data_IF_635042762231
#
_entry.id   IF_635042762231
#
_cell.length_a   1.000
_cell.length_b   1.000
_cell.length_c   1.000
_cell.angle_alpha   90.00
_cell.angle_beta   90.00
_cell.angle_gamma   90.00
#
_symmetry.space_group_name_H-M   'P 1'
#
loop_
_entity.id
_entity.type
_entity.pdbx_description
1 polymer ?
#
# COMPACT_ATOMS: atom_id res chain seq x y z
N UNK A 1 -10.17 34.73 3.76
CA UNK A 1 -10.78 33.35 4.09
C UNK A 1 -10.95 33.13 2.35
N UNK A 2 -9.96 31.36 1.55
CA UNK A 2 -9.21 30.38 2.66
C UNK A 2 -8.65 29.99 1.56
N UNK A 3 -7.63 30.91 0.92
CA UNK A 3 -6.29 30.93 0.83
C UNK A 3 -5.19 29.49 2.13
N UNK A 4 -5.48 28.79 1.01
CA UNK A 4 -4.25 27.24 1.22
C UNK A 4 -3.76 27.08 -0.08
N UNK A 5 -4.79 26.80 -1.21
CA UNK A 5 -4.76 26.62 -2.94
C UNK A 5 -3.44 28.22 -3.19
N UNK A 6 -1.95 27.68 -4.08
CA UNK A 6 -1.19 28.07 -3.98
C UNK A 6 0.04 29.06 -3.06
N UNK A 7 0.46 27.95 -2.18
CA UNK A 7 2.12 28.48 -1.94
C UNK A 7 2.84 27.52 -1.83
N UNK A 8 4.12 27.36 -1.69
CA UNK A 8 5.15 25.79 -1.37
C UNK A 8 5.24 24.70 -2.43
N UNK A 9 5.34 24.83 -3.86
CA UNK A 9 6.59 24.46 -4.96
C UNK A 9 7.77 24.91 -3.51
N UNK A 10 8.20 23.83 -2.67
CA UNK A 10 9.73 23.95 -2.46
C UNK A 10 10.04 22.84 -1.86
N UNK A 11 10.21 21.20 -2.49
CA UNK A 11 11.06 20.74 -1.69
C UNK A 11 11.37 19.92 -3.19
N UNK A 12 12.14 20.35 -4.18
CA UNK A 12 12.67 19.50 -5.09
C UNK A 12 14.53 19.44 -5.39
N UNK A 13 15.15 19.45 -4.53
CA UNK A 13 16.13 19.27 -4.36
C UNK A 13 16.51 18.57 -2.94
N UNK A 14 16.75 17.29 -3.18
CA UNK A 14 17.13 16.63 -2.28
C UNK A 14 17.33 14.94 -2.85
N UNK A 15 17.88 14.95 -3.96
CA UNK A 15 18.26 14.04 -4.63
C UNK A 15 20.16 13.82 -5.10
N UNK A 16 20.87 13.69 -3.86
CA UNK A 16 21.78 12.99 -3.97
C UNK A 16 22.62 13.17 -2.39
N UNK A 17 23.25 11.86 -2.19
CA UNK A 17 23.79 11.24 -1.07
C UNK A 17 22.30 11.11 -0.02
N UNK A 18 22.39 9.68 -0.39
CA UNK A 18 22.26 8.46 0.69
C UNK A 18 23.39 7.19 0.52
N UNK A 19 24.44 7.42 1.48
CA UNK A 19 25.10 6.01 1.55
C UNK A 19 24.28 5.03 1.93
N UNK A 20 25.02 3.96 1.02
CA UNK A 20 24.50 2.70 1.40
C UNK A 20 23.06 2.30 0.97
N UNK A 21 22.63 1.80 0.10
CA UNK A 21 21.68 0.34 -0.03
C UNK A 21 21.82 -0.57 0.99
N UNK A 22 21.76 0.07 2.28
CA UNK A 22 21.99 -0.92 3.20
C UNK A 22 20.37 -2.49 3.27
N UNK A 23 20.82 -2.94 2.83
CA UNK A 23 19.35 -4.31 3.03
C UNK A 23 19.65 -4.59 4.46
N UNK A 24 18.79 -3.91 5.50
CA UNK A 24 18.66 -4.08 6.49
C UNK A 24 17.81 -5.46 6.16
N UNK A 25 18.09 -6.62 6.51
CA UNK A 25 16.94 -8.15 6.36
C UNK A 25 16.01 -7.98 7.32
N UNK A 26 15.61 -6.94 8.03
CA UNK A 26 14.71 -6.68 9.19
C UNK A 26 13.24 -6.39 8.72
N UNK A 27 13.06 -5.51 7.77
CA UNK A 27 11.88 -4.92 7.14
C UNK A 27 11.57 -5.11 6.01
N UNK A 28 11.56 -7.13 5.38
CA UNK A 28 10.96 -7.46 3.88
C UNK A 28 9.57 -7.21 3.83
N UNK A 29 8.88 -7.70 5.31
CA UNK A 29 7.52 -7.02 5.24
C UNK A 29 6.73 -5.87 4.99
N UNK A 30 7.68 -4.73 5.85
CA UNK A 30 7.22 -3.40 4.98
C UNK A 30 7.46 -2.73 3.87
N UNK A 31 9.17 -4.07 3.03
CA UNK A 31 8.61 -3.36 2.02
C UNK A 31 7.68 -3.91 1.28
N UNK A 32 7.05 -4.95 1.04
CA UNK A 32 5.94 -5.96 0.63
C UNK A 32 4.56 -4.82 0.96
N UNK A 33 4.88 -4.62 2.43
CA UNK A 33 3.49 -3.68 2.66
C UNK A 33 3.46 -2.31 1.47
N UNK A 34 4.63 -1.73 1.06
CA UNK A 34 4.65 -0.80 0.72
C UNK A 34 4.53 -0.76 -1.24
N UNK A 35 4.90 -2.11 -1.78
CA UNK A 35 4.64 -2.56 -2.93
C UNK A 35 2.91 -3.08 -3.01
N UNK A 36 2.36 -3.08 -1.98
CA UNK A 36 0.60 -3.86 -2.28
C UNK A 36 0.26 -2.14 -2.35
N UNK A 37 0.45 -1.39 -1.15
CA UNK A 37 0.23 0.00 -0.96
C UNK A 37 0.05 1.01 -2.23
N UNK A 38 0.98 0.77 -3.22
CA UNK A 38 1.57 1.57 -3.89
C UNK A 38 0.74 1.40 -5.39
N UNK A 39 -0.10 -0.13 -5.57
CA UNK A 39 -0.68 -0.38 -6.57
C UNK A 39 -2.35 -0.03 -6.30
N UNK A 40 -2.79 0.50 -5.49
CA UNK A 40 -4.11 0.68 -5.10
C UNK A 40 -4.49 2.53 -6.25
N UNK A 41 -3.63 2.95 -6.39
CA UNK A 41 -3.65 3.97 -7.63
C UNK A 41 -4.01 3.46 -8.59
N UNK A 42 -3.92 2.49 -9.10
CA UNK A 42 -4.13 2.16 -10.08
C UNK A 42 -4.85 0.86 -10.27
N UNK A 43 -5.16 0.57 -8.98
CA UNK A 43 -6.34 -0.73 -8.57
C UNK A 43 -7.82 -0.81 -10.08
N UNK A 44 -8.26 -0.06 -10.23
CA UNK A 44 -8.99 -0.31 -11.58
C UNK A 44 -8.89 -0.40 -12.95
N UNK A 45 -7.29 -0.27 -13.25
CA UNK A 45 -6.59 -0.82 -14.41
C UNK A 45 -5.81 -2.32 -13.88
N UNK A 46 -5.69 -2.76 -12.65
CA UNK A 46 -5.18 -4.10 -12.53
C UNK A 46 -6.05 -5.35 -13.43
N UNK A 47 -5.06 -6.06 -13.55
CA UNK A 47 -6.00 -7.54 -14.35
C UNK A 47 -6.75 -8.39 -12.82
N UNK A 48 -7.59 -8.67 -12.97
CA UNK A 48 -8.59 -9.66 -12.21
C UNK A 48 -7.30 -10.59 -11.14
N UNK A 49 -6.54 -11.13 -11.82
CA UNK A 49 -5.90 -12.23 -11.29
C UNK A 49 -4.81 -11.67 -10.67
N UNK A 50 -4.34 -10.53 -10.87
CA UNK A 50 -3.50 -9.73 -10.09
C UNK A 50 -4.40 -9.04 -8.63
N UNK A 51 -5.50 -8.49 -8.86
CA UNK A 51 -6.47 -8.09 -7.62
C UNK A 51 -6.49 -9.09 -7.17
N UNK A 52 -7.14 -10.47 -7.49
CA UNK A 52 -6.91 -11.78 -6.84
C UNK A 52 -5.60 -11.69 -5.60
N UNK A 53 -4.22 -11.96 -6.43
CA UNK A 53 -3.10 -11.93 -5.55
C UNK A 53 -2.88 -10.90 -4.80
N UNK A 54 -3.29 -9.96 -5.01
CA UNK A 54 -3.32 -8.36 -4.08
C UNK A 54 -3.77 -8.85 -3.05
N UNK A 55 -5.14 -9.50 -3.14
CA UNK A 55 -5.83 -9.72 -1.71
C UNK A 55 -5.35 -10.52 -0.86
N UNK A 56 -4.76 -11.90 -1.58
CA UNK A 56 -4.18 -12.79 -0.99
C UNK A 56 -2.87 -12.59 -0.14
N UNK A 57 -2.28 -12.17 -0.70
CA UNK A 57 -1.12 -11.30 -0.38
C UNK A 57 -1.40 -10.38 1.32
N UNK A 58 -2.37 -9.50 0.86
CA UNK A 58 -2.80 -8.82 2.43
C UNK A 58 -2.75 -9.40 3.24
N UNK A 59 -3.47 -10.63 3.12
CA UNK A 59 -3.89 -11.63 4.02
C UNK A 59 -2.93 -12.30 4.55
N UNK A 60 -1.46 -12.41 3.92
CA UNK A 60 -0.42 -13.27 4.19
C UNK A 60 0.54 -11.81 5.26
N UNK A 61 0.28 -10.96 4.55
CA UNK A 61 0.99 -9.90 5.05
C UNK A 61 0.14 -9.39 6.48
N UNK A 62 -0.64 -9.57 7.06
CA UNK A 62 -1.42 -8.71 7.69
C UNK A 62 -1.66 -10.43 8.77
N UNK A 63 -0.91 -11.32 8.79
CA UNK A 63 -0.63 -12.35 9.79
C UNK A 63 0.90 -12.21 10.84
N UNK A 64 1.71 -11.34 9.30
CA UNK A 64 3.02 -10.92 9.49
C UNK A 64 3.02 -9.57 10.86
N UNK A 65 2.30 -8.68 10.26
CA UNK A 65 2.01 -7.36 11.03
C UNK A 65 1.27 -7.82 12.23
N UNK A 66 0.20 -8.73 12.39
CA UNK A 66 -0.31 -9.43 14.11
C UNK A 66 1.03 -9.86 14.96
N UNK A 67 2.12 -10.15 14.11
CA UNK A 67 3.25 -10.39 15.18
C UNK A 67 4.13 -9.41 16.16
N UNK A 68 3.74 -8.31 15.53
CA UNK A 68 4.45 -6.97 15.25
C UNK A 68 4.11 -6.47 16.75
N UNK A 69 4.58 -5.11 17.40
CA UNK A 69 4.23 -4.47 18.51
C UNK A 69 2.88 -3.80 18.46
N UNK A 70 2.02 -3.37 19.36
CA UNK A 70 0.79 -2.84 19.30
C UNK A 70 0.61 -1.66 18.78
N UNK A 71 1.84 -0.51 18.71
CA UNK A 71 1.93 0.32 17.89
C UNK A 71 2.04 0.12 16.45
N UNK A 72 2.96 -0.56 16.31
CA UNK A 72 3.02 -0.82 14.60
C UNK A 72 1.95 -1.97 14.09
N UNK A 73 1.36 -2.59 14.87
CA UNK A 73 0.38 -3.05 14.09
C UNK A 73 -0.61 -2.90 14.12
N UNK A 74 -1.23 -1.46 14.72
CA UNK A 74 -2.20 -1.11 14.69
C UNK A 74 -2.31 0.25 13.47
N UNK A 75 -0.70 0.57 13.33
CA UNK A 75 -0.40 1.65 11.73
C UNK A 75 -1.32 0.79 10.87
N UNK A 76 -0.10 0.00 10.66
CA UNK A 76 0.36 -1.01 9.39
C UNK A 76 -1.15 -2.31 8.90
N UNK A 77 -1.81 -2.49 10.30
CA UNK A 77 -3.19 -2.98 9.64
C UNK A 77 -4.47 -2.29 9.02
N UNK A 78 -4.19 -1.39 9.96
CA UNK A 78 -5.70 -0.29 9.50
C UNK A 78 -5.09 -0.36 7.56
N UNK A 79 -4.23 0.47 7.22
CA UNK A 79 -3.36 0.65 5.89
C UNK A 79 -3.75 -0.49 5.14
N UNK A 80 -3.31 -1.62 5.68
CA UNK A 80 -3.24 -3.16 4.79
C UNK A 80 -4.94 -3.32 4.33
N UNK A 81 -5.83 -2.72 5.86
CA UNK A 81 -7.22 -3.45 5.48
C UNK A 81 -7.63 -2.28 4.19
N UNK A 82 -7.67 -1.61 4.74
CA UNK A 82 -8.18 -0.41 3.22
C UNK A 82 -7.67 -0.51 1.79
N UNK A 83 -6.48 -0.94 1.95
CA UNK A 83 -5.51 -1.85 0.44
C UNK A 83 -6.48 -2.89 0.11
N UNK A 84 -6.86 -3.98 1.30
CA UNK A 84 -7.06 -5.29 0.27
C UNK A 84 -8.53 -5.12 0.37
N UNK A 85 -9.34 -4.40 1.21
CA UNK A 85 -10.91 -4.14 1.00
C UNK A 85 -11.13 -3.26 -0.67
N UNK A 86 -10.61 -2.25 -1.24
CA UNK A 86 -10.34 -1.47 -2.10
C UNK A 86 -10.44 -2.61 -3.17
N UNK A 87 -9.32 -3.40 -3.51
CA UNK A 87 -9.33 -4.88 -4.18
C UNK A 87 -9.91 -5.88 -4.50
N UNK A 88 -10.70 -6.16 -3.45
CA UNK A 88 -11.90 -6.76 -2.84
C UNK A 88 -13.39 -6.04 -3.52
N UNK A 89 -13.53 -4.77 -3.36
CA UNK A 89 -14.22 -4.26 -3.90
C UNK A 89 -14.25 -4.28 -5.73
N UNK A 90 -12.93 -3.97 -6.37
CA UNK A 90 -12.73 -3.73 -7.58
C UNK A 90 -13.24 -5.40 -8.05
N UNK A 91 -12.72 -6.19 -7.34
CA UNK A 91 -13.04 -7.66 -7.96
C UNK A 91 -14.45 -7.94 -8.15
N UNK A 92 -15.49 -7.37 -6.85
CA UNK A 92 -16.50 -7.66 -6.95
C UNK A 92 -17.22 -6.76 -7.84
N UNK A 93 -17.07 -5.64 -8.40
CA UNK A 93 -17.85 -4.79 -9.12
C UNK A 93 -17.30 -5.83 -10.29
N UNK A 94 -16.32 -5.88 -10.88
CA UNK A 94 -16.12 -6.66 -12.05
C UNK A 94 -17.07 -7.99 -11.99
N UNK A 95 -17.24 -8.66 -10.84
CA UNK A 95 -18.12 -10.33 -11.15
C UNK A 95 -18.96 -9.50 -11.06
N UNK A 96 -19.90 -8.52 -10.60
CA UNK A 96 -21.47 -8.23 -11.12
C UNK A 96 -21.84 -7.64 -12.08
N UNK A 97 -20.61 -6.83 -13.17
CA UNK A 97 -20.74 -6.65 -14.87
C UNK A 97 -20.91 -7.88 -15.89
N UNK A 98 -20.29 -8.91 -15.09
CA UNK A 98 -19.95 -10.33 -16.03
C UNK A 98 -21.33 -10.92 -15.80
N UNK A 99 -22.17 -10.61 -15.15
CA UNK A 99 -23.38 -11.02 -14.15
C UNK A 99 -24.88 -10.86 -15.18
#
# INVERSE_FOLDING_TARGET
MKRIFAQLALAAVLLAALPGAGKCAGDDWKREFEEICNKTENSMSLPTEELKSLVARCDKLKAVIDTQDESTKKVFRKRLQLCRDLYDFVLKTREQEKK
#
